data_IF_628000558470
#
_entry.id   IF_628000558470
#
_cell.length_a   1.000
_cell.length_b   1.000
_cell.length_c   1.000
_cell.angle_alpha   90.00
_cell.angle_beta   90.00
_cell.angle_gamma   90.00
#
_symmetry.space_group_name_H-M   'P 1'
#
loop_
_entity.id
_entity.type
_entity.pdbx_description
1 polymer ?
#
# COMPACT_ATOMS: atom_id res chain seq x y z
N UNK A 1 1.22 -10.75 -10.43
CA UNK A 1 0.41 -9.17 -10.55
C UNK A 1 1.32 -8.33 -9.58
N UNK A 2 1.31 -7.27 -10.22
CA UNK A 2 2.12 -6.35 -9.25
C UNK A 2 0.94 -5.75 -8.45
N UNK A 3 1.97 -5.28 -7.40
CA UNK A 3 0.52 -4.43 -6.53
C UNK A 3 0.84 -2.56 -7.38
N UNK A 4 0.10 -2.00 -6.98
CA UNK A 4 -0.55 -1.03 -7.29
C UNK A 4 -0.43 0.10 -6.46
N UNK A 5 0.43 1.44 -6.01
CA UNK A 5 0.20 2.39 -5.36
C UNK A 5 0.24 3.76 -5.94
N UNK A 6 -1.20 4.10 -5.58
CA UNK A 6 -1.69 5.39 -6.51
C UNK A 6 -0.34 6.50 -5.60
N UNK A 7 0.23 7.95 -6.95
CA UNK A 7 1.24 8.34 -6.37
C UNK A 7 0.72 9.60 -5.27
N UNK A 8 -0.58 9.87 -5.13
CA UNK A 8 -0.75 10.83 -3.65
C UNK A 8 -1.59 9.37 -3.16
N UNK A 9 -0.86 8.06 -2.72
CA UNK A 9 -0.94 7.29 -1.46
C UNK A 9 0.32 7.60 -0.89
N UNK A 10 0.30 7.52 0.79
CA UNK A 10 1.38 7.68 0.93
C UNK A 10 1.57 6.32 2.09
N UNK A 11 2.99 5.26 2.01
CA UNK A 11 2.82 4.19 2.43
C UNK A 11 3.96 4.24 3.10
N UNK A 12 4.19 4.15 4.85
CA UNK A 12 5.21 4.44 5.46
C UNK A 12 5.99 2.61 5.59
N UNK A 13 7.24 3.02 6.32
CA UNK A 13 8.09 2.38 6.06
C UNK A 13 7.70 0.84 6.70
N UNK A 14 7.97 -0.09 6.45
CA UNK A 14 7.58 -1.41 7.49
C UNK A 14 6.29 -1.82 6.93
N UNK A 15 5.55 -1.74 5.69
CA UNK A 15 4.42 -2.21 5.43
C UNK A 15 4.81 -3.88 4.44
N UNK A 16 3.89 -4.70 4.53
CA UNK A 16 3.41 -5.61 3.95
C UNK A 16 2.60 -5.32 2.83
N UNK A 17 2.99 -5.47 1.35
CA UNK A 17 1.87 -5.50 0.11
C UNK A 17 1.85 -6.72 -0.49
N UNK A 18 1.34 -7.44 -0.44
CA UNK A 18 0.72 -8.56 -1.31
C UNK A 18 0.89 -8.45 -2.80
N UNK A 19 0.38 -9.32 -3.14
CA UNK A 19 0.57 -9.81 -4.69
C UNK A 19 -0.71 -9.04 -4.98
N UNK A 20 -1.32 -8.42 -6.21
CA UNK A 20 -2.80 -7.69 -6.62
C UNK A 20 -3.21 -6.99 -5.51
N UNK A 21 -2.62 -6.61 -4.38
CA UNK A 21 -3.24 -5.12 -4.00
C UNK A 21 -3.18 -4.09 -4.55
N UNK A 22 -4.38 -3.22 -4.28
CA UNK A 22 -4.01 -1.87 -5.07
C UNK A 22 -4.50 -0.68 -4.51
N UNK A 23 -3.81 0.27 -3.41
CA UNK A 23 -3.86 1.37 -2.56
C UNK A 23 -4.17 2.50 -3.61
N UNK A 24 -5.16 3.19 -3.32
CA UNK A 24 -5.74 4.18 -4.18
C UNK A 24 -5.71 5.52 -3.65
N UNK A 25 -6.03 6.63 -4.55
CA UNK A 25 -5.83 8.05 -3.85
C UNK A 25 -6.32 8.35 -2.48
N UNK A 26 -5.21 9.03 -1.50
CA UNK A 26 -5.60 9.49 -0.36
C UNK A 26 -5.78 8.26 0.78
N UNK A 27 -4.93 7.15 0.47
CA UNK A 27 -4.80 6.19 1.21
C UNK A 27 -3.41 6.56 2.15
N UNK A 28 -3.46 6.34 3.43
CA UNK A 28 -2.36 6.26 4.36
C UNK A 28 -1.71 5.07 5.43
N UNK A 29 -0.98 4.41 4.69
CA UNK A 29 -0.89 2.98 5.16
C UNK A 29 0.32 3.57 6.28
N UNK A 30 -0.19 2.99 7.33
CA UNK A 30 0.85 3.12 8.28
C UNK A 30 1.68 1.64 8.63
N UNK A 31 2.44 2.13 9.70
CA UNK A 31 4.00 1.01 9.72
C UNK A 31 3.17 -0.43 10.06
N UNK A 32 3.58 -1.56 9.75
CA UNK A 32 3.13 -2.52 9.99
C UNK A 32 1.68 -2.94 9.90
N UNK A 33 0.91 -2.86 8.56
CA UNK A 33 0.02 -3.20 7.79
C UNK A 33 0.49 -3.91 7.13
N UNK A 34 -0.28 -5.20 7.11
CA UNK A 34 -0.55 -5.95 6.13
C UNK A 34 -1.93 -6.20 5.23
N UNK A 35 -1.58 -5.98 3.91
CA UNK A 35 -2.36 -5.56 2.88
C UNK A 35 -2.52 -7.11 2.10
N UNK A 36 -3.34 -7.80 2.29
CA UNK A 36 -3.63 -8.56 0.97
C UNK A 36 -3.18 -10.19 1.50
#
# INVERSE_FOLDING_TARGET
MDNFVHPTAVVDEGCEIGTGTKIWHFSHIMPGCKLG
#
